data_IF_192610785433
#
_entry.id   IF_192610785433
#
_cell.length_a   1.000
_cell.length_b   1.000
_cell.length_c   1.000
_cell.angle_alpha   90.00
_cell.angle_beta   90.00
_cell.angle_gamma   90.00
#
_symmetry.space_group_name_H-M   'P 1'
#
loop_
_entity.id
_entity.type
_entity.pdbx_description
1 polymer ?
#
# COMPACT_ATOMS: atom_id res chain seq x y z
N UNK A 1 30.42 8.15 -8.61
CA UNK A 1 29.32 7.29 -8.77
C UNK A 1 29.20 6.25 -7.47
N UNK A 2 30.20 5.15 -6.73
CA UNK A 2 29.47 4.37 -5.97
C UNK A 2 29.78 4.87 -4.45
N UNK A 3 30.47 6.09 -4.44
CA UNK A 3 30.28 7.09 -3.39
C UNK A 3 28.94 7.13 -2.72
N UNK A 4 28.61 8.40 -3.80
CA UNK A 4 27.12 9.07 -3.64
C UNK A 4 26.54 8.00 -3.73
N UNK A 5 26.31 7.00 -4.14
CA UNK A 5 25.15 5.63 -4.21
C UNK A 5 25.03 5.06 -2.58
N UNK A 6 26.07 5.23 -1.91
CA UNK A 6 26.28 4.88 -0.79
C UNK A 6 25.96 5.74 0.32
N UNK A 7 25.91 6.98 0.17
CA UNK A 7 25.41 8.19 1.15
C UNK A 7 23.70 8.53 1.23
N UNK A 8 23.22 8.20 -0.31
CA UNK A 8 21.81 8.02 -0.41
C UNK A 8 21.04 6.36 -0.44
N UNK A 9 21.71 5.81 0.11
CA UNK A 9 21.52 4.52 0.14
C UNK A 9 20.21 4.12 1.80
N UNK A 10 19.19 5.33 1.82
CA UNK A 10 18.22 5.52 2.68
C UNK A 10 17.18 4.95 2.40
N UNK A 11 15.93 4.85 3.17
CA UNK A 11 14.53 5.45 2.83
C UNK A 11 14.33 6.77 2.62
N UNK A 12 13.74 6.95 1.18
CA UNK A 12 13.61 8.46 1.12
C UNK A 12 12.35 9.05 0.64
N UNK A 13 11.34 8.65 1.16
CA UNK A 13 9.77 8.17 0.52
C UNK A 13 9.51 10.18 0.03
N UNK A 14 8.86 10.20 -1.22
CA UNK A 14 8.70 11.61 -1.51
C UNK A 14 7.51 12.48 -0.64
N UNK A 15 8.37 13.36 -0.74
CA UNK A 15 7.83 14.35 0.71
C UNK A 15 8.37 14.72 1.58
N UNK A 16 8.82 13.66 2.31
CA UNK A 16 9.83 13.58 3.15
C UNK A 16 11.16 14.34 3.83
N UNK A 17 11.60 14.58 5.14
CA UNK A 17 13.02 15.05 5.49
C UNK A 17 13.96 14.34 4.58
N UNK A 18 13.68 12.91 4.37
CA UNK A 18 14.72 12.38 3.96
C UNK A 18 15.24 12.27 2.58
N UNK A 19 14.03 12.52 1.74
CA UNK A 19 13.94 13.29 0.48
C UNK A 19 15.03 14.74 0.69
N UNK A 20 14.55 15.64 1.42
CA UNK A 20 14.93 16.93 1.21
C UNK A 20 16.92 16.68 1.70
N UNK A 21 17.24 15.53 2.59
CA UNK A 21 18.39 15.44 3.01
C UNK A 21 19.15 15.00 1.56
N UNK A 22 18.66 14.16 0.34
CA UNK A 22 19.33 13.58 -0.85
C UNK A 22 19.20 14.57 -1.32
N UNK A 23 18.62 15.69 -1.36
CA UNK A 23 18.52 17.20 -2.20
C UNK A 23 19.92 17.48 -2.10
N UNK A 24 20.04 17.96 -0.26
CA UNK A 24 20.95 18.35 -0.34
C UNK A 24 22.79 17.54 -0.30
N UNK A 25 22.40 16.49 -0.46
CA UNK A 25 23.70 15.74 -1.12
C UNK A 25 24.25 15.78 -2.36
N UNK A 26 23.38 15.90 -2.90
CA UNK A 26 23.53 15.78 -4.44
C UNK A 26 23.83 16.94 -4.66
N UNK A 27 22.88 18.64 -4.57
CA UNK A 27 23.46 19.42 -4.20
C UNK A 27 24.69 20.02 -4.14
N UNK A 28 25.19 19.08 -2.96
CA UNK A 28 26.71 19.80 -2.69
C UNK A 28 27.54 18.88 -3.77
N UNK A 29 27.15 18.19 -3.82
CA UNK A 29 28.14 16.80 -5.25
C UNK A 29 28.12 17.77 -6.73
N UNK A 30 26.77 18.17 -7.15
CA UNK A 30 26.77 19.41 -8.20
C UNK A 30 27.75 21.02 -7.81
N UNK A 31 27.34 21.67 -6.75
CA UNK A 31 28.35 22.63 -6.39
C UNK A 31 30.06 22.27 -6.71
N UNK A 32 30.19 21.07 -6.01
CA UNK A 32 31.36 20.16 -6.10
C UNK A 32 32.03 20.88 -7.94
N UNK A 33 31.20 20.55 -8.86
CA UNK A 33 31.74 20.31 -9.84
C UNK A 33 31.68 22.08 -10.78
N UNK A 34 30.99 22.84 -9.75
CA UNK A 34 30.99 24.17 -10.29
C UNK A 34 29.50 25.06 -10.82
N UNK A 35 28.84 23.83 -10.75
CA UNK A 35 27.26 24.02 -11.45
C UNK A 35 26.35 24.52 -10.10
N UNK A 36 25.82 25.91 -10.09
CA UNK A 36 24.51 26.01 -9.01
C UNK A 36 23.07 24.93 -9.41
N UNK A 37 22.91 24.29 -7.89
CA UNK A 37 21.69 23.44 -8.31
C UNK A 37 20.47 24.26 -7.37
N UNK A 38 19.46 24.58 -8.40
CA UNK A 38 18.30 25.05 -8.06
C UNK A 38 17.01 24.17 -7.88
N UNK A 39 16.33 24.19 -6.40
CA UNK A 39 15.24 23.63 -5.96
C UNK A 39 13.92 23.86 -6.56
N UNK A 40 13.41 23.01 -7.08
CA UNK A 40 11.82 23.33 -7.71
C UNK A 40 10.99 22.70 -6.86
N UNK A 41 9.97 23.29 -6.80
CA UNK A 41 8.88 23.07 -5.00
C UNK A 41 7.61 22.24 -6.15
N UNK A 42 7.24 21.60 -5.42
CA UNK A 42 5.62 21.34 -6.18
C UNK A 42 5.10 20.32 -4.77
N UNK A 43 3.93 20.64 -4.89
CA UNK A 43 3.17 19.67 -4.39
C UNK A 43 3.12 18.32 -4.64
N UNK A 44 2.88 17.51 -3.06
CA UNK A 44 2.84 15.64 -3.55
C UNK A 44 2.13 15.19 -2.12
N UNK A 45 1.24 14.47 -2.43
CA UNK A 45 0.55 13.68 -1.61
C UNK A 45 1.88 12.61 -1.03
N UNK A 46 1.96 12.61 0.65
CA UNK A 46 2.82 11.53 1.13
C UNK A 46 2.47 11.03 1.85
N UNK A 47 2.75 10.05 2.24
CA UNK A 47 2.44 9.50 3.61
C UNK A 47 3.86 8.80 4.36
N UNK A 48 3.64 8.82 6.06
CA UNK A 48 4.41 7.93 6.84
C UNK A 48 3.94 6.36 6.88
N UNK A 49 4.41 5.18 6.73
CA UNK A 49 4.52 3.81 6.94
C UNK A 49 4.42 3.98 8.58
N UNK A 50 2.94 3.26 8.65
CA UNK A 50 2.67 2.84 9.52
C UNK A 50 2.74 1.21 10.08
N UNK A 51 1.90 0.76 11.23
CA UNK A 51 2.01 -0.33 11.40
C UNK A 51 0.89 -1.21 11.48
N UNK A 52 -0.16 -2.25 10.95
CA UNK A 52 -1.07 -2.78 10.68
C UNK A 52 -1.10 -4.02 10.94
N UNK A 53 -2.43 -5.02 11.52
CA UNK A 53 -2.79 -6.08 11.50
C UNK A 53 -4.03 -6.25 10.87
N UNK A 54 -4.03 -7.82 10.45
CA UNK A 54 -5.62 -8.18 10.04
C UNK A 54 -5.67 -9.56 10.95
N UNK A 55 -7.01 -9.59 11.45
CA UNK A 55 -7.40 -10.26 12.25
C UNK A 55 -8.23 -11.72 11.38
N UNK A 56 -8.23 -12.97 11.38
CA UNK A 56 -9.07 -13.82 11.15
C UNK A 56 -10.15 -14.00 11.91
N UNK A 57 -11.52 -13.58 12.76
CA UNK A 57 -12.35 -13.62 13.63
C UNK A 57 -12.99 -15.15 13.20
N UNK A 58 -13.18 -15.34 14.34
CA UNK A 58 -13.68 -16.97 14.55
C UNK A 58 -13.80 -17.39 15.97
N UNK A 59 -14.04 -18.63 16.14
CA UNK A 59 -13.77 -19.55 17.51
C UNK A 59 -12.35 -19.51 17.79
N UNK A 60 -11.01 -19.52 17.09
CA UNK A 60 -9.83 -18.69 17.78
C UNK A 60 -9.36 -17.48 16.82
N UNK A 61 -9.30 -16.89 17.18
CA UNK A 61 -8.71 -15.38 16.92
C UNK A 61 -7.17 -15.57 16.04
N UNK A 62 -7.46 -15.36 14.75
CA UNK A 62 -5.94 -15.88 14.62
C UNK A 62 -5.21 -14.21 13.72
N UNK A 63 -4.21 -13.49 14.43
CA UNK A 63 -3.59 -11.88 13.84
C UNK A 63 -2.45 -12.37 13.14
N UNK A 64 -2.80 -11.62 11.95
CA UNK A 64 -1.57 -11.70 10.93
C UNK A 64 -1.01 -9.88 10.96
N UNK A 65 0.77 -9.84 10.83
CA UNK A 65 0.87 -8.58 10.57
C UNK A 65 0.78 -8.28 9.11
N UNK A 66 0.33 -6.98 9.03
CA UNK A 66 -0.15 -6.50 7.81
C UNK A 66 0.71 -4.77 7.65
N UNK A 67 1.17 -4.64 6.41
CA UNK A 67 1.43 -3.52 6.07
C UNK A 67 0.85 -2.17 5.20
N UNK A 68 0.44 -1.25 6.01
CA UNK A 68 -0.56 -0.35 5.25
C UNK A 68 -0.19 0.03 3.77
N UNK A 69 -1.28 0.40 3.05
CA UNK A 69 -0.80 0.70 1.52
C UNK A 69 -0.95 1.89 1.76
N UNK A 70 0.14 2.78 1.48
CA UNK A 70 0.43 4.15 1.33
C UNK A 70 -0.63 4.73 0.52
N UNK A 71 -1.32 6.03 0.89
CA UNK A 71 -1.81 6.87 -0.08
C UNK A 71 -3.02 5.89 0.21
N UNK A 72 -3.99 5.14 0.70
CA UNK A 72 -5.02 4.65 1.25
C UNK A 72 -5.55 5.24 2.40
N UNK A 73 -6.60 4.35 2.56
CA UNK A 73 -7.38 5.25 4.21
C UNK A 73 -6.58 4.55 5.15
N UNK A 74 -7.12 5.17 6.24
CA UNK A 74 -6.85 4.09 7.64
C UNK A 74 -7.77 3.95 8.62
N UNK A 75 -8.29 3.21 8.76
CA UNK A 75 -8.71 2.70 9.76
C UNK A 75 -8.93 1.02 10.25
N UNK A 76 -9.63 1.33 11.43
CA UNK A 76 -10.02 -0.16 12.62
C UNK A 76 -11.69 -1.16 11.33
N UNK A 77 -11.78 -1.93 11.04
CA UNK A 77 -12.73 -2.51 10.26
C UNK A 77 -13.24 -3.75 10.52
N UNK A 78 -14.28 -3.97 10.81
CA UNK A 78 -14.76 -5.35 10.50
C UNK A 78 -15.76 -5.74 9.38
N UNK A 79 -15.08 -6.35 8.49
CA UNK A 79 -16.08 -7.11 7.86
C UNK A 79 -16.35 -8.49 6.89
N UNK A 80 -17.23 -8.91 6.18
CA UNK A 80 -16.80 -10.17 5.63
C UNK A 80 -15.52 -10.11 4.64
N UNK A 81 -14.48 -11.06 4.37
CA UNK A 81 -13.45 -10.93 3.65
C UNK A 81 -13.81 -12.06 2.59
N UNK A 82 -13.46 -11.13 1.30
CA UNK A 82 -14.08 -12.24 -0.10
C UNK A 82 -12.85 -12.25 -1.30
N UNK A 83 -12.47 -13.48 -1.23
CA UNK A 83 -11.16 -13.33 -2.51
C UNK A 83 -11.65 -13.17 -4.13
N UNK A 84 -11.09 -11.73 -5.15
CA UNK A 84 -11.61 -11.74 -5.87
C UNK A 84 -10.28 -11.80 -6.96
N UNK A 85 -9.99 -12.68 -8.01
CA UNK A 85 -9.37 -12.81 -9.19
C UNK A 85 -9.53 -11.20 -9.89
N UNK A 86 -8.04 -10.12 -9.82
CA UNK A 86 -7.93 -8.92 -10.36
C UNK A 86 -8.83 -9.31 -11.81
N UNK A 87 -8.53 -10.02 -12.89
CA UNK A 87 -8.90 -9.90 -13.98
C UNK A 87 -10.83 -10.04 -13.66
N UNK A 88 -11.52 -10.53 -12.75
CA UNK A 88 -12.48 -10.39 -12.76
C UNK A 88 -13.68 -9.10 -11.85
N UNK A 89 -12.72 -8.37 -11.53
CA UNK A 89 -13.29 -7.14 -10.90
C UNK A 89 -14.18 -6.44 -11.56
N UNK A 90 -13.28 -6.30 -12.78
CA UNK A 90 -14.42 -5.48 -13.71
C UNK A 90 -16.35 -5.46 -13.76
N UNK A 91 -15.82 -6.77 -13.34
CA UNK A 91 -17.66 -7.22 -13.49
C UNK A 91 -18.23 -7.83 -11.99
N UNK A 92 -17.10 -8.11 -11.52
CA UNK A 92 -17.83 -7.68 -9.62
C UNK A 92 -19.12 -7.27 -9.44
N UNK A 93 -19.85 -7.53 -8.74
CA UNK A 93 -21.32 -6.42 -8.45
C UNK A 93 -20.75 -5.95 -6.55
N UNK A 94 -22.11 -5.22 -6.59
CA UNK A 94 -21.98 -4.53 -5.01
C UNK A 94 -21.17 -5.63 -3.72
N UNK A 95 -20.50 -5.49 -3.12
CA UNK A 95 -19.97 -5.82 -2.48
C UNK A 95 -19.12 -4.87 -1.60
N UNK A 96 -19.74 -5.42 -0.04
CA UNK A 96 -19.17 -4.62 1.05
C UNK A 96 -18.14 -5.14 1.98
N UNK A 97 -17.42 -6.34 1.53
CA UNK A 97 -16.22 -7.33 2.01
C UNK A 97 -15.52 -6.01 2.20
N UNK A 98 -14.12 -6.87 2.48
CA UNK A 98 -12.75 -6.40 2.67
C UNK A 98 -12.50 -7.61 1.46
N UNK A 99 -11.75 -7.01 0.35
CA UNK A 99 -11.41 -7.42 -1.13
C UNK A 99 -9.89 -8.24 -0.47
N UNK A 100 -9.53 -8.94 -0.97
CA UNK A 100 -8.36 -9.74 -1.34
C UNK A 100 -7.72 -10.19 -2.59
N UNK A 101 -6.76 -9.31 -3.12
CA UNK A 101 -6.32 -9.87 -4.09
C UNK A 101 -4.81 -10.05 -4.20
N UNK A 102 -4.66 -10.81 -5.59
CA UNK A 102 -3.06 -11.27 -5.71
C UNK A 102 -2.08 -10.54 -6.52
N UNK A 103 -2.63 -9.44 -6.82
CA UNK A 103 -1.45 -8.44 -7.52
C UNK A 103 -1.71 -7.28 -6.79
N UNK A 104 -0.83 -5.79 -7.20
CA UNK A 104 -1.11 -4.32 -6.91
C UNK A 104 -1.95 -3.88 -7.40
N UNK A 105 -3.00 -3.48 -6.44
CA UNK A 105 -3.76 -2.34 -6.94
C UNK A 105 -3.41 -1.28 -7.93
N UNK A 106 -3.60 -1.44 -9.30
CA UNK A 106 -3.45 0.45 -9.95
C UNK A 106 -4.82 0.98 -10.18
N UNK A 107 -4.68 1.66 -10.57
CA UNK A 107 -5.68 2.73 -10.69
C UNK A 107 -7.36 2.05 -11.14
N UNK A 108 -7.27 1.48 -12.11
CA UNK A 108 -8.53 0.56 -12.67
C UNK A 108 -8.90 -0.27 -11.33
N UNK A 109 -8.14 -0.73 -11.14
CA UNK A 109 -8.40 -1.45 -9.95
C UNK A 109 -9.19 -0.81 -8.94
N UNK A 110 -8.47 0.12 -8.40
CA UNK A 110 -8.77 0.89 -7.10
C UNK A 110 -10.30 1.51 -7.70
N UNK A 111 -10.74 1.94 -8.79
CA UNK A 111 -11.83 2.05 -9.17
C UNK A 111 -12.72 1.26 -8.83
N UNK A 112 -12.61 0.21 -9.34
CA UNK A 112 -13.26 -0.77 -9.50
C UNK A 112 -13.69 -1.42 -7.66
N UNK A 113 -12.90 -0.79 -7.06
CA UNK A 113 -13.00 -1.57 -5.71
C UNK A 113 -13.84 -0.78 -4.90
N UNK A 114 -13.83 0.73 -5.22
CA UNK A 114 -14.76 1.52 -4.79
C UNK A 114 -15.86 1.29 -5.31
N UNK A 115 -15.98 1.35 -6.90
CA UNK A 115 -17.02 1.41 -7.16
C UNK A 115 -18.18 0.09 -6.40
N UNK A 116 -17.62 -0.97 -6.55
CA UNK A 116 -18.25 -2.05 -6.10
C UNK A 116 -18.89 -1.58 -4.85
N UNK A 117 -18.28 -0.82 -3.76
CA UNK A 117 -18.20 -0.29 -2.01
C UNK A 117 -17.88 -1.04 -1.09
N UNK A 118 -16.65 -1.85 -1.53
CA UNK A 118 -15.41 -2.70 -1.04
C UNK A 118 -15.22 -1.97 0.31
N UNK A 119 -15.13 -2.20 1.39
CA UNK A 119 -14.79 -1.77 2.94
C UNK A 119 -13.00 -1.41 3.02
N UNK A 120 -12.82 -2.27 2.20
CA UNK A 120 -11.00 -2.24 2.22
C UNK A 120 -10.67 -3.01 1.51
N UNK A 121 -9.44 -3.42 1.10
CA UNK A 121 -8.63 -4.45 0.42
C UNK A 121 -7.39 -4.95 1.03
N UNK A 122 -6.96 -6.12 0.63
CA UNK A 122 -5.84 -6.80 1.13
C UNK A 122 -5.10 -7.27 0.16
N UNK A 123 -4.10 -6.91 -0.07
CA UNK A 123 -3.16 -7.43 -1.17
C UNK A 123 -2.17 -8.14 -0.29
N UNK A 124 -2.22 -9.91 -1.12
CA UNK A 124 -1.40 -11.33 -0.69
C UNK A 124 0.06 -11.38 -1.48
N UNK A 125 0.76 -11.20 -0.99
CA UNK A 125 2.09 -11.91 -1.74
C UNK A 125 2.13 -13.04 -2.08
N UNK A 126 2.88 -13.12 -3.02
CA UNK A 126 3.23 -14.63 -3.99
C UNK A 126 3.90 -15.57 -2.62
N UNK A 127 3.82 -16.44 -2.31
CA UNK A 127 4.35 -17.65 -1.74
C UNK A 127 5.90 -17.99 -1.39
N UNK A 128 5.89 -17.06 0.11
CA UNK A 128 7.48 -17.10 0.23
C UNK A 128 7.68 -15.88 0.54
N UNK A 129 7.27 -14.86 0.15
CA UNK A 129 7.94 -13.81 -0.43
C UNK A 129 7.31 -12.65 0.95
N UNK A 130 7.87 -12.35 1.59
CA UNK A 130 7.52 -10.95 2.57
C UNK A 130 6.97 -9.81 2.30
N UNK A 131 5.76 -9.76 3.37
CA UNK A 131 5.24 -8.19 3.03
C UNK A 131 6.01 -7.47 3.00
N UNK A 132 5.80 -6.49 1.78
CA UNK A 132 6.39 -4.92 1.37
C UNK A 132 5.18 -4.05 2.11
N UNK A 133 6.27 -2.81 1.19
CA UNK A 133 5.06 -1.85 1.37
C UNK A 133 5.04 -1.45 -0.16
N UNK A 134 3.49 -1.24 -0.32
CA UNK A 134 2.80 -1.55 -1.43
C UNK A 134 2.32 0.16 -1.19
N UNK A 135 1.92 1.22 -2.63
CA UNK A 135 1.18 2.44 -2.04
C UNK A 135 0.14 2.34 -3.27
N UNK A 136 -0.77 3.42 -3.43
CA UNK A 136 -1.63 4.07 -4.48
C UNK A 136 -0.99 5.04 -5.28
N UNK A 137 -1.43 5.37 -6.76
CA UNK A 137 -1.13 6.17 -7.57
C UNK A 137 -1.77 7.48 -6.59
N UNK A 138 -1.34 8.49 -6.55
CA UNK A 138 -2.22 10.06 -5.92
C UNK A 138 -3.47 10.49 -6.10
N UNK A 139 -3.69 9.85 -8.26
CA UNK A 139 -4.84 9.98 -8.75
C UNK A 139 -6.07 9.57 -8.23
N UNK A 140 -5.59 8.25 -7.63
CA UNK A 140 -6.82 7.09 -7.07
C UNK A 140 -7.23 7.13 -5.72
N UNK A 141 -6.66 7.97 -4.71
CA UNK A 141 -6.86 8.74 -3.72
C UNK A 141 -7.84 9.66 -4.04
N UNK A 142 -7.30 10.85 -4.69
CA UNK A 142 -8.11 12.05 -5.17
C UNK A 142 -9.39 12.07 -5.95
N UNK A 143 -9.43 11.02 -6.68
CA UNK A 143 -11.11 11.13 -7.87
C UNK A 143 -11.88 10.08 -7.26
N UNK A 144 -11.13 8.64 -6.55
CA UNK A 144 -12.34 7.71 -5.79
C UNK A 144 -12.22 7.99 -4.12
N UNK A 145 -11.98 8.91 -3.58
CA UNK A 145 -11.96 8.86 -1.94
C UNK A 145 -10.80 7.57 -1.65
N UNK A 146 -10.94 7.30 -0.35
CA UNK A 146 -9.92 6.29 0.38
C UNK A 146 -10.34 5.51 0.88
N UNK A 147 -10.47 3.77 0.74
CA UNK A 147 -10.63 3.01 1.36
C UNK A 147 -9.48 2.53 2.37
N UNK A 148 -9.26 1.59 3.36
CA UNK A 148 -8.42 1.24 3.57
C UNK A 148 -7.63 0.00 2.88
N UNK A 149 -6.32 -0.37 3.08
CA UNK A 149 -5.58 -0.90 2.48
C UNK A 149 -4.27 -1.49 3.11
N UNK A 150 -4.37 -2.88 3.24
CA UNK A 150 -3.06 -3.77 3.92
C UNK A 150 -2.46 -4.92 2.83
N UNK A 151 -0.74 -4.94 3.19
CA UNK A 151 -0.48 -6.02 2.26
C UNK A 151 -0.29 -7.35 3.64
N UNK A 152 -0.57 -8.11 2.82
CA UNK A 152 -0.65 -9.52 3.96
C UNK A 152 0.74 -10.81 3.24
N UNK A 153 0.70 -11.72 4.14
CA UNK A 153 1.67 -12.90 3.48
C UNK A 153 0.99 -13.92 2.70
N UNK A 154 1.08 -14.45 2.05
CA UNK A 154 0.65 -15.75 1.18
C UNK A 154 -0.31 -16.72 1.87
N UNK A 155 0.57 -16.79 3.02
CA UNK A 155 -0.28 -18.10 4.36
C UNK A 155 -1.04 -17.32 5.32
N UNK A 156 -1.13 -16.10 5.23
CA UNK A 156 -2.34 -15.03 5.96
C UNK A 156 -3.59 -14.64 5.09
N UNK A 157 -3.28 -14.79 3.95
CA UNK A 157 -4.22 -15.49 2.46
C UNK A 157 -5.12 -16.12 2.80
N UNK A 158 -4.24 -16.90 2.23
CA UNK A 158 -4.66 -18.56 1.98
C UNK A 158 -5.49 -18.64 3.84
N UNK A 159 -5.07 -18.18 4.65
CA UNK A 159 -6.21 -18.85 5.66
C UNK A 159 -6.93 -18.56 6.05
N UNK A 160 -7.09 -17.18 5.20
CA UNK A 160 -8.94 -16.33 5.35
C UNK A 160 -9.89 -16.85 4.39
N UNK A 161 -9.28 -17.40 3.12
CA UNK A 161 -9.68 -17.77 2.12
C UNK A 161 -9.72 -18.90 2.10
N UNK A 162 -8.97 -19.91 3.29
CA UNK A 162 -9.95 -21.20 3.75
C UNK A 162 -10.64 -21.66 4.49
N UNK A 163 -11.13 -20.11 5.42
CA UNK A 163 -12.24 -20.27 6.31
C UNK A 163 -13.71 -19.99 5.80
N UNK A 164 -14.59 -20.94 6.46
CA UNK A 164 -15.71 -20.42 6.04
C UNK A 164 -16.61 -19.56 6.71
N UNK A 165 -17.23 -18.97 6.03
CA UNK A 165 -17.55 -17.11 6.05
C UNK A 165 -16.54 -16.39 6.76
N UNK A 166 -15.41 -15.95 6.44
CA UNK A 166 -14.36 -15.53 6.71
C UNK A 166 -14.84 -13.84 7.24
N UNK A 167 -14.40 -13.57 8.45
CA UNK A 167 -14.70 -12.14 8.70
C UNK A 167 -12.99 -11.44 9.36
N UNK A 168 -12.80 -10.51 9.00
CA UNK A 168 -11.62 -10.05 9.51
C UNK A 168 -11.76 -8.64 10.01
N UNK A 169 -10.72 -8.34 10.79
CA UNK A 169 -11.03 -7.21 11.53
C UNK A 169 -9.42 -6.29 10.95
#
# INVERSE_FOLDING_TARGET
MFKTLKKIAFERVGGTDEEMKVFDILADEIRGMGIEPVLESFEVATFRAGKGTVELLGNKILSFKANPVGLSGCADITAPARYIEPATLPYAKKDDSIILLQDRVRFEHYKHLVRIGAKGFLLVTTPGKTPGFATLEQKSAREFGKIPGAVISYEAGKRIISAKDARVR
#
